data_IF_458240916076
#
_entry.id   IF_458240916076
#
_cell.length_a   1.000
_cell.length_b   1.000
_cell.length_c   1.000
_cell.angle_alpha   90.00
_cell.angle_beta   90.00
_cell.angle_gamma   90.00
#
_symmetry.space_group_name_H-M   'P 1'
#
loop_
_entity.id
_entity.type
_entity.pdbx_description
1 polymer ?
#
# COMPACT_ATOMS: atom_id res chain seq x y z
N UNK A 1 0.11 -15.93 -16.21
CA UNK A 1 0.39 -16.37 -15.04
C UNK A 1 0.20 -15.33 -13.79
N UNK A 2 -0.15 -15.58 -12.61
CA UNK A 2 -0.88 -14.74 -12.06
C UNK A 2 0.98 -14.59 -11.28
N UNK A 3 0.93 -13.06 -10.85
CA UNK A 3 2.11 -12.90 -10.39
C UNK A 3 1.52 -12.34 -9.21
N UNK A 4 2.93 -12.45 -7.98
CA UNK A 4 2.63 -11.84 -6.27
C UNK A 4 3.74 -11.18 -6.25
N UNK A 5 3.52 -10.15 -5.64
CA UNK A 5 4.41 -8.97 -5.14
C UNK A 5 4.18 -8.70 -3.36
N UNK A 6 5.24 -8.60 -2.68
CA UNK A 6 5.38 -8.66 -1.76
C UNK A 6 5.64 -6.75 -1.70
N UNK A 7 3.85 -5.97 -0.82
CA UNK A 7 3.98 -4.66 -0.76
C UNK A 7 4.38 -3.96 0.81
N UNK A 8 5.00 -3.23 1.02
CA UNK A 8 4.84 -2.25 2.41
C UNK A 8 3.53 -1.41 2.53
N UNK A 9 3.18 -1.47 3.43
CA UNK A 9 1.98 -0.56 3.42
C UNK A 9 2.41 0.12 4.97
N UNK A 10 1.90 2.11 5.16
CA UNK A 10 2.05 2.34 6.06
C UNK A 10 1.56 3.53 6.39
N UNK A 11 1.17 4.53 7.25
CA UNK A 11 0.54 5.69 7.32
C UNK A 11 1.04 6.24 8.78
N UNK A 12 1.37 7.59 8.95
CA UNK A 12 1.58 8.22 9.82
C UNK A 12 0.25 9.55 10.34
N UNK A 13 -0.70 9.35 9.25
CA UNK A 13 -1.74 10.48 9.69
C UNK A 13 -3.18 9.97 9.23
N UNK A 14 -3.93 10.51 10.14
CA UNK A 14 -5.08 10.46 10.19
C UNK A 14 -5.19 9.38 10.95
N UNK A 15 -6.61 8.43 10.49
CA UNK A 15 -7.26 7.07 11.14
C UNK A 15 -6.35 6.37 10.13
N UNK A 16 -5.13 5.81 10.98
CA UNK A 16 -4.76 4.96 9.84
C UNK A 16 -4.79 3.46 10.31
N UNK A 17 -5.81 3.18 11.13
CA UNK A 17 -6.56 1.93 10.64
C UNK A 17 -7.55 1.73 9.73
N UNK A 18 -8.63 3.05 9.76
CA UNK A 18 -9.31 3.20 8.23
C UNK A 18 -8.67 3.21 7.20
N UNK A 19 -7.51 4.19 6.79
CA UNK A 19 -6.78 4.46 5.85
C UNK A 19 -6.46 2.43 5.21
N UNK A 20 -6.19 1.67 6.04
CA UNK A 20 -5.51 0.71 6.02
C UNK A 20 -7.23 0.03 5.42
N UNK A 21 -8.20 -0.22 6.17
CA UNK A 21 -9.23 -1.06 5.44
C UNK A 21 -10.07 -0.43 4.20
N UNK A 22 -9.28 0.96 3.65
CA UNK A 22 -9.83 1.35 2.32
C UNK A 22 -8.85 1.20 1.39
N UNK A 23 -7.96 1.12 1.86
CA UNK A 23 -6.80 0.92 1.10
C UNK A 23 -6.85 -0.76 0.07
N UNK A 24 -7.15 -2.23 1.19
CA UNK A 24 -7.33 -3.33 0.83
C UNK A 24 -8.72 -3.06 0.31
N UNK A 25 -9.90 -2.11 0.31
CA UNK A 25 -10.68 -2.60 -0.89
C UNK A 25 -10.83 -2.15 -2.15
N UNK A 26 -9.67 -1.01 -2.14
CA UNK A 26 -9.32 -0.12 -3.11
C UNK A 26 -8.38 -1.05 -3.87
N UNK A 27 -7.22 -1.62 -3.75
CA UNK A 27 -6.51 -2.73 -4.22
C UNK A 27 -7.35 -3.85 -4.59
N UNK A 28 -8.36 -4.20 -3.97
CA UNK A 28 -9.23 -4.81 -4.84
C UNK A 28 -9.80 -5.08 -5.67
N UNK A 29 -10.41 -3.78 -5.69
CA UNK A 29 -11.06 -3.03 -6.97
C UNK A 29 -10.40 -2.96 -8.32
N UNK A 30 -9.22 -2.59 -7.92
CA UNK A 30 -8.02 -2.65 -8.88
C UNK A 30 -7.47 -3.71 -9.42
N UNK A 31 -7.80 -5.26 -9.00
CA UNK A 31 -7.29 -6.81 -9.05
C UNK A 31 -5.98 -6.71 -8.75
N UNK A 32 -5.57 -6.29 -7.43
CA UNK A 32 -4.43 -6.12 -6.75
C UNK A 32 -4.87 -6.93 -5.65
N UNK A 33 -4.90 -8.44 -5.21
CA UNK A 33 -5.67 -8.87 -4.62
C UNK A 33 -5.13 -9.73 -3.72
N UNK A 34 -5.51 -8.82 -1.91
CA UNK A 34 -4.46 -9.27 -1.00
C UNK A 34 -4.99 -10.82 -0.44
N UNK A 35 -3.85 -11.58 -0.50
CA UNK A 35 -3.67 -12.76 -0.26
C UNK A 35 -3.10 -13.04 1.46
N UNK A 36 -2.72 -12.50 1.95
CA UNK A 36 -2.34 -12.36 3.20
C UNK A 36 -1.48 -10.83 3.23
N UNK A 37 -1.47 -10.74 4.98
CA UNK A 37 -0.64 -9.17 5.68
C UNK A 37 -0.31 -9.73 6.85
N UNK A 38 0.96 -8.75 7.13
CA UNK A 38 1.38 -9.02 8.78
C UNK A 38 0.35 -8.17 9.37
N UNK A 39 1.00 -8.63 10.80
CA UNK A 39 0.42 -7.87 11.86
C UNK A 39 0.26 -6.47 11.76
N UNK A 40 -0.19 -5.37 12.12
CA UNK A 40 0.06 -3.96 12.34
C UNK A 40 1.17 -4.07 13.16
N UNK A 41 2.43 -2.89 13.24
CA UNK A 41 3.22 -2.21 14.00
C UNK A 41 3.41 -0.86 13.63
N UNK A 42 3.39 -0.36 15.23
CA UNK A 42 3.64 1.16 15.24
C UNK A 42 5.53 1.11 15.43
N UNK A 43 5.51 1.90 14.60
CA UNK A 43 7.11 2.26 14.00
C UNK A 43 7.42 3.63 14.48
N UNK A 44 8.78 4.20 15.09
CA UNK A 44 9.29 5.31 14.80
C UNK A 44 9.81 5.86 13.39
N UNK A 45 9.43 7.12 12.73
CA UNK A 45 9.85 7.60 11.81
C UNK A 45 11.29 7.41 11.88
N UNK A 46 11.76 7.31 10.30
CA UNK A 46 13.43 6.89 10.16
C UNK A 46 14.01 7.91 10.02
N UNK A 47 13.59 8.85 9.19
CA UNK A 47 14.37 9.88 8.72
C UNK A 47 14.11 11.28 8.98
N UNK A 48 12.86 11.76 9.01
CA UNK A 48 12.15 13.19 9.98
C UNK A 48 11.60 12.73 11.01
N UNK A 49 12.37 12.88 11.86
CA UNK A 49 12.03 12.89 13.80
C UNK A 49 10.98 13.35 14.05
N UNK A 50 10.80 14.46 13.70
CA UNK A 50 9.31 15.00 14.60
C UNK A 50 8.54 15.20 13.89
N UNK A 51 7.76 13.78 13.29
CA UNK A 51 6.71 13.38 12.69
C UNK A 51 5.91 12.30 13.81
N UNK A 52 4.74 12.19 13.79
CA UNK A 52 3.90 11.19 14.27
C UNK A 52 4.46 9.58 13.77
N UNK A 53 4.37 9.19 14.76
CA UNK A 53 5.09 7.60 14.09
C UNK A 53 4.02 6.59 13.60
N UNK A 54 4.95 5.67 12.48
CA UNK A 54 3.76 5.36 11.70
C UNK A 54 3.25 3.92 11.76
N UNK A 55 1.96 3.51 11.58
CA UNK A 55 1.19 2.25 11.12
C UNK A 55 1.90 1.50 10.24
N UNK A 56 2.68 0.43 10.20
CA UNK A 56 3.52 -0.36 9.20
C UNK A 56 2.69 -1.82 9.20
N UNK A 57 2.39 -2.28 7.67
CA UNK A 57 2.83 -3.65 7.88
C UNK A 57 3.01 -4.34 6.35
N UNK A 58 2.94 -5.12 6.02
CA UNK A 58 3.34 -6.03 4.94
C UNK A 58 2.18 -6.67 4.33
N UNK A 59 1.81 -6.86 2.94
CA UNK A 59 0.79 -7.73 2.23
C UNK A 59 1.60 -8.82 1.16
N UNK A 60 0.91 -9.87 0.92
CA UNK A 60 1.55 -10.38 -0.33
C UNK A 60 0.06 -10.27 -1.15
N UNK A 61 0.32 -9.46 -2.53
CA UNK A 61 -0.83 -9.30 -3.63
C UNK A 61 -0.52 -10.20 -4.60
N UNK A 62 -1.46 -11.39 -5.15
CA UNK A 62 -2.05 -11.33 -6.60
C UNK A 62 -2.57 -10.20 -7.37
N UNK A 63 -1.79 -10.42 -8.75
CA UNK A 63 -1.66 -9.33 -9.24
C UNK A 63 -2.93 -10.27 -10.43
N UNK A 64 -3.92 -9.67 -10.48
CA UNK A 64 -5.50 -10.83 -11.59
C UNK A 64 -4.86 -10.09 -13.33
N UNK A 65 -4.46 -9.04 -13.01
CA UNK A 65 -4.26 -8.13 -14.45
C UNK A 65 -2.97 -8.80 -15.27
N UNK A 66 -3.01 -9.75 -16.45
CA UNK A 66 -1.43 -9.83 -16.75
C UNK A 66 -0.61 -8.63 -17.53
N UNK A 67 -0.65 -7.55 -17.30
CA UNK A 67 -0.60 -6.68 -18.17
C UNK A 67 0.38 -5.73 -17.20
N UNK A 68 -0.17 -6.09 -16.12
CA UNK A 68 0.29 -5.25 -14.79
C UNK A 68 1.25 -6.05 -14.21
N UNK A 69 0.66 -7.21 -14.09
CA UNK A 69 1.72 -8.36 -13.23
C UNK A 69 2.93 -8.62 -13.87
N UNK A 70 2.70 -8.29 -15.49
CA UNK A 70 4.22 -8.46 -15.70
C UNK A 70 5.01 -7.60 -16.04
N UNK A 71 4.96 -6.48 -15.32
CA UNK A 71 5.63 -5.35 -15.27
C UNK A 71 5.32 -4.13 -14.05
N UNK A 72 6.54 -4.45 -13.11
CA UNK A 72 6.88 -3.69 -11.93
C UNK A 72 6.39 -2.42 -12.16
N UNK A 73 6.77 -1.56 -13.20
CA UNK A 73 6.45 -0.44 -13.50
C UNK A 73 4.88 0.02 -13.10
N UNK A 74 4.08 -0.71 -13.74
CA UNK A 74 2.42 -1.06 -14.21
C UNK A 74 1.81 -0.83 -12.68
N UNK A 75 2.26 -1.50 -11.77
CA UNK A 75 2.23 -2.29 -10.38
C UNK A 75 2.56 -0.59 -10.17
N UNK A 76 3.65 -0.47 -9.56
CA UNK A 76 3.77 0.73 -9.41
C UNK A 76 2.71 1.90 -9.18
N UNK A 77 2.37 1.71 -10.92
CA UNK A 77 1.24 2.99 -11.02
C UNK A 77 0.23 2.80 -10.62
N UNK A 78 -0.39 1.72 -10.33
CA UNK A 78 -1.78 1.09 -10.07
C UNK A 78 -1.46 0.95 -8.39
N UNK A 79 -0.61 0.80 -7.37
CA UNK A 79 -0.03 1.02 -6.27
C UNK A 79 -0.54 2.86 -5.89
N UNK A 80 0.12 3.65 -7.03
CA UNK A 80 0.71 5.30 -6.51
C UNK A 80 -1.36 5.64 -6.62
N UNK A 81 -1.60 5.05 -7.93
CA UNK A 81 -3.26 5.64 -7.92
C UNK A 81 -4.02 5.17 -6.48
N UNK A 82 -4.20 3.74 -6.46
CA UNK A 82 -4.92 3.76 -4.52
C UNK A 82 -4.59 4.92 -3.84
N UNK A 83 -2.89 5.45 -3.81
CA UNK A 83 -2.41 6.40 -2.96
C UNK A 83 -3.30 7.91 -3.44
N UNK A 84 -3.44 7.96 -4.20
CA UNK A 84 -3.91 9.51 -4.25
C UNK A 84 -5.60 8.80 -4.47
N UNK A 85 -6.28 7.95 -4.49
CA UNK A 85 -7.79 8.12 -4.32
C UNK A 85 -7.86 7.91 -2.64
N UNK A 86 -6.99 7.53 -1.86
CA UNK A 86 -6.78 8.02 -0.21
C UNK A 86 -6.44 9.28 0.29
N UNK A 87 -6.09 10.09 -0.76
CA UNK A 87 -5.58 11.47 -0.87
C UNK A 87 -4.50 11.93 -0.18
N UNK A 88 -3.50 10.78 -0.55
CA UNK A 88 -2.12 11.30 -0.74
C UNK A 88 -1.66 12.62 -1.84
N UNK A 89 -1.08 12.99 -1.56
CA UNK A 89 -0.67 14.48 -2.75
C UNK A 89 1.00 14.40 -3.02
N UNK A 90 1.50 14.30 -4.04
CA UNK A 90 2.59 14.23 -4.84
C UNK A 90 3.39 15.10 -3.91
N UNK A 91 4.80 14.48 -3.67
CA UNK A 91 5.98 15.28 -2.64
C UNK A 91 6.40 14.85 -1.50
N UNK A 92 5.86 14.05 -0.80
CA UNK A 92 6.09 13.42 0.30
C UNK A 92 7.30 12.78 0.08
N UNK A 93 8.20 13.15 0.85
CA UNK A 93 9.47 12.73 1.37
C UNK A 93 9.92 11.30 2.10
#
# INVERSE_FOLDING_TARGET
MACRAVVAIGSNQGDRVDLFRRALRLLNAAGIVVERHSSLYETAPAYVADQPVFLNAAFVARVDDPDVGADPIKLLDALKRVERELGRVDGGV
#
